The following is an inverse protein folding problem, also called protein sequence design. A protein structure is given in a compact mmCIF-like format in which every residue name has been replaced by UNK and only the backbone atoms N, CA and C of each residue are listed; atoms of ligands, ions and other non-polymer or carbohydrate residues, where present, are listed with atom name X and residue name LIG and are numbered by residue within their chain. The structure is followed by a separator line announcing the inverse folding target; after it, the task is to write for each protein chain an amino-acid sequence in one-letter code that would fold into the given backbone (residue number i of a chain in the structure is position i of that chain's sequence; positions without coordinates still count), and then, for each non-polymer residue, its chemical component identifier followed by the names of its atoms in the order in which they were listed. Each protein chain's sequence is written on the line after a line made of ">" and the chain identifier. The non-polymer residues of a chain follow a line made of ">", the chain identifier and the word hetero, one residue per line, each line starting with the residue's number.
data_IF_401059666580
#
_entry.id   IF_401059666580
#
_cell.length_a   1.000
_cell.length_b   1.000
_cell.length_c   1.000
_cell.angle_alpha   90.00
_cell.angle_beta   90.00
_cell.angle_gamma   90.00
#
_symmetry.space_group_name_H-M   'P 1'
#
loop_
_entity.id
_entity.type
_entity.pdbx_description
1 polymer ?
#
# COMPACT_ATOMS: atom_id res chain seq x y z
N UNK A 1 -29.57 -24.19 -8.54
CA UNK A 1 -30.54 -23.11 -9.68
C UNK A 1 -29.89 -21.91 -9.41
N UNK A 2 -28.27 -21.69 -9.73
CA UNK A 2 -27.76 -20.32 -9.33
C UNK A 2 -26.65 -20.35 -10.35
N UNK A 3 -26.57 -20.15 -11.84
CA UNK A 3 -26.47 -18.94 -12.55
C UNK A 3 -25.66 -18.12 -11.72
N UNK A 4 -24.39 -18.43 -12.29
CA UNK A 4 -22.84 -17.85 -12.39
C UNK A 4 -22.49 -17.80 -13.58
N UNK A 5 -22.76 -16.47 -14.62
CA UNK A 5 -22.27 -16.54 -15.19
C UNK A 5 -20.64 -16.38 -15.72
N UNK A 6 -19.85 -17.08 -16.85
CA UNK A 6 -18.51 -17.16 -17.07
C UNK A 6 -18.58 -15.62 -17.92
N UNK A 7 -17.73 -14.68 -17.79
CA UNK A 7 -17.22 -13.68 -19.14
C UNK A 7 -15.73 -13.62 -19.33
N UNK A 8 -15.31 -14.87 -19.78
CA UNK A 8 -13.63 -14.36 -20.64
C UNK A 8 -13.81 -15.38 -21.75
N UNK A 9 -14.38 -15.13 -22.77
CA UNK A 9 -14.50 -15.20 -24.40
C UNK A 9 -13.67 -13.95 -24.66
N UNK A 10 -12.37 -14.26 -25.36
CA UNK A 10 -11.77 -13.88 -27.01
C UNK A 10 -11.76 -12.33 -26.78
N UNK A 11 -10.61 -11.67 -27.54
CA UNK A 11 -9.77 -11.76 -28.83
C UNK A 11 -8.39 -10.63 -28.40
N UNK A 12 -7.39 -11.52 -29.25
CA UNK A 12 -6.46 -10.98 -29.28
C UNK A 12 -5.68 -9.51 -30.00
N UNK A 13 -4.87 -8.68 -29.33
CA UNK A 13 -4.51 -7.28 -30.35
C UNK A 13 -3.23 -7.30 -30.26
N UNK A 14 -2.59 -7.76 -31.64
CA UNK A 14 -1.49 -7.17 -32.08
C UNK A 14 -1.04 -5.89 -31.55
N UNK A 15 -0.22 -5.41 -31.63
CA UNK A 15 0.82 -3.71 -31.89
C UNK A 15 2.34 -4.27 -31.84
N UNK A 16 2.66 -4.46 -33.67
CA UNK A 16 3.22 -3.50 -34.16
C UNK A 16 4.71 -2.72 -33.28
N UNK A 17 5.61 -3.50 -34.29
CA UNK A 17 7.07 -2.55 -34.14
C UNK A 17 6.98 -1.71 -35.00
N UNK A 18 7.79 -0.30 -34.15
CA UNK A 18 8.31 0.47 -35.60
C UNK A 18 9.30 1.60 -34.23
N UNK A 19 10.78 1.57 -34.82
CA UNK A 19 11.43 1.95 -34.27
C UNK A 19 12.30 3.17 -35.74
N UNK A 20 12.84 3.91 -35.02
CA UNK A 20 14.02 5.00 -35.83
C UNK A 20 13.76 6.09 -37.07
N UNK A 21 13.59 7.04 -36.81
CA UNK A 21 14.43 7.87 -38.00
C UNK A 21 15.19 9.14 -37.46
N UNK A 22 16.40 8.64 -37.71
CA UNK A 22 17.58 9.69 -36.71
C UNK A 22 17.40 10.98 -37.70
N UNK A 23 17.66 12.02 -37.04
CA UNK A 23 17.81 13.04 -37.73
C UNK A 23 19.11 14.03 -37.54
N UNK A 24 19.90 14.15 -39.10
CA UNK A 24 21.21 14.57 -39.04
C UNK A 24 21.12 15.87 -39.05
N UNK A 25 22.37 16.74 -38.13
CA UNK A 25 22.24 18.44 -38.45
C UNK A 25 23.13 18.67 -39.60
N UNK A 26 22.51 19.91 -40.01
CA UNK A 26 23.16 20.65 -40.82
C UNK A 26 24.79 21.46 -39.88
N UNK A 27 25.88 20.98 -40.90
CA UNK A 27 27.30 21.66 -40.76
C UNK A 27 27.67 23.00 -41.46
N UNK A 28 27.77 24.49 -40.22
CA UNK A 28 28.91 25.39 -40.97
C UNK A 28 28.40 26.38 -42.10
N UNK A 29 28.46 27.42 -41.98
CA UNK A 29 28.66 28.93 -42.33
C UNK A 29 29.96 28.74 -43.18
N UNK A 30 29.96 29.49 -44.26
CA UNK A 30 31.13 30.08 -45.16
C UNK A 30 30.18 31.35 -45.51
N UNK A 31 31.04 32.21 -45.04
CA UNK A 31 31.37 33.87 -45.28
C UNK A 31 31.91 34.27 -46.11
N UNK A 32 31.34 34.93 -47.59
CA UNK A 32 32.33 35.22 -48.99
C UNK A 32 31.74 36.49 -48.57
N UNK A 33 32.64 37.83 -48.49
CA UNK A 33 32.94 39.05 -48.43
C UNK A 33 33.73 39.14 -50.04
N UNK A 34 32.55 40.14 -50.47
CA UNK A 34 32.49 41.05 -51.97
C UNK A 34 31.57 41.87 -52.04
N UNK A 35 32.40 42.99 -52.22
CA UNK A 35 31.47 44.39 -53.05
C UNK A 35 32.74 45.12 -53.80
N UNK A 36 32.47 45.81 -54.51
CA UNK A 36 31.10 45.61 -55.73
C UNK A 36 31.78 46.42 -57.10
N UNK A 37 31.20 46.91 -58.13
CA UNK A 37 31.26 47.81 -58.17
C UNK A 37 29.61 48.88 -59.22
N UNK A 38 30.00 49.82 -58.93
CA UNK A 38 29.24 51.34 -59.07
C UNK A 38 28.32 50.92 -60.50
N UNK A 39 27.05 51.75 -60.60
CA UNK A 39 26.63 52.78 -61.76
C UNK A 39 25.54 53.89 -61.04
N UNK A 40 25.46 54.88 -61.13
CA UNK A 40 24.24 55.58 -60.70
C UNK A 40 23.20 55.93 -62.13
N UNK A 41 22.02 55.94 -61.37
CA UNK A 41 21.54 57.31 -61.97
C UNK A 41 19.81 57.12 -62.07
N UNK A 42 19.23 58.21 -61.99
CA UNK A 42 17.79 58.20 -61.62
C UNK A 42 17.00 58.38 -60.66
N UNK A 43 16.75 59.91 -59.93
CA UNK A 43 15.86 60.36 -59.49
C UNK A 43 14.97 60.77 -60.07
N UNK A 44 13.47 60.46 -59.65
CA UNK A 44 12.05 60.80 -59.73
C UNK A 44 11.03 60.42 -59.32
N UNK A 45 9.98 60.03 -58.34
CA UNK A 45 9.20 60.94 -57.61
C UNK A 45 8.85 60.98 -56.20
N UNK A 46 8.16 61.69 -56.11
CA UNK A 46 7.34 61.88 -54.63
C UNK A 46 6.32 61.02 -54.86
N UNK A 47 6.06 60.07 -53.77
CA UNK A 47 4.90 59.25 -54.37
C UNK A 47 4.40 58.97 -52.38
N UNK A 48 3.37 59.09 -51.84
CA UNK A 48 3.24 59.43 -50.13
C UNK A 48 3.27 57.68 -49.93
N UNK A 49 4.07 57.23 -49.45
CA UNK A 49 4.27 56.30 -48.63
C UNK A 49 3.22 55.98 -47.38
N UNK A 50 2.41 55.33 -46.93
CA UNK A 50 1.47 55.12 -46.29
C UNK A 50 2.54 54.13 -45.34
N UNK A 51 2.89 54.57 -44.07
CA UNK A 51 3.75 54.01 -43.16
C UNK A 51 3.18 52.63 -43.12
N UNK A 52 3.31 51.47 -43.46
CA UNK A 52 3.10 50.14 -43.94
C UNK A 52 3.69 49.95 -42.08
N UNK A 53 3.19 49.78 -41.04
CA UNK A 53 3.89 49.22 -39.86
C UNK A 53 3.43 48.00 -39.79
N UNK A 54 5.22 47.44 -39.65
CA UNK A 54 5.57 46.48 -38.80
C UNK A 54 6.53 47.06 -37.91
N UNK A 55 5.98 47.24 -36.97
CA UNK A 55 6.68 47.31 -35.70
C UNK A 55 6.98 45.82 -34.87
N UNK A 56 8.31 46.00 -35.03
CA UNK A 56 8.70 44.60 -34.49
C UNK A 56 7.85 44.94 -32.82
N UNK A 57 7.68 44.00 -32.30
CA UNK A 57 7.40 43.72 -31.42
C UNK A 57 7.63 44.60 -30.02
N UNK A 58 7.43 45.16 -29.49
CA UNK A 58 8.23 46.00 -28.16
C UNK A 58 8.74 45.80 -27.32
N UNK A 59 10.38 46.06 -26.77
CA UNK A 59 10.56 45.47 -26.03
C UNK A 59 10.15 44.80 -24.59
N UNK A 60 8.80 45.82 -24.12
CA UNK A 60 8.10 45.51 -23.20
C UNK A 60 6.93 44.00 -23.69
N UNK A 61 7.03 43.88 -24.79
CA UNK A 61 6.24 42.53 -25.36
C UNK A 61 7.05 41.89 -25.40
N UNK A 62 7.73 41.85 -25.84
CA UNK A 62 9.17 40.40 -25.81
C UNK A 62 9.78 39.99 -24.17
N UNK A 63 10.04 41.10 -23.35
CA UNK A 63 9.62 40.61 -21.82
C UNK A 63 9.13 40.24 -21.19
N UNK A 64 7.48 40.38 -21.60
CA UNK A 64 6.28 39.75 -21.18
C UNK A 64 5.91 38.39 -22.15
N UNK A 65 6.84 38.08 -22.71
CA UNK A 65 6.04 36.60 -23.24
C UNK A 65 7.23 36.05 -22.93
N UNK A 66 8.76 36.28 -22.70
CA UNK A 66 10.06 35.83 -21.99
C UNK A 66 9.38 34.99 -20.52
N UNK A 67 8.94 36.24 -19.72
CA UNK A 67 8.34 35.83 -18.52
C UNK A 67 7.07 34.95 -18.69
N UNK A 68 6.09 35.05 -19.20
CA UNK A 68 5.15 33.82 -19.49
C UNK A 68 6.09 32.58 -19.72
N UNK A 69 7.10 32.70 -20.76
CA UNK A 69 7.47 31.16 -21.05
C UNK A 69 8.02 30.22 -19.77
N UNK A 70 8.71 31.35 -19.07
CA UNK A 70 9.45 31.08 -18.07
C UNK A 70 8.88 30.24 -16.75
N UNK A 71 7.31 31.56 -16.81
CA UNK A 71 6.36 30.73 -15.45
C UNK A 71 5.67 29.56 -16.15
N UNK A 72 5.64 29.26 -17.44
CA UNK A 72 4.80 28.60 -18.16
C UNK A 72 6.16 26.85 -17.88
N UNK A 73 7.29 26.86 -17.85
CA UNK A 73 7.83 26.13 -17.96
C UNK A 73 8.40 25.93 -16.34
N UNK A 74 8.33 26.86 -15.58
CA UNK A 74 8.21 26.56 -14.27
C UNK A 74 7.18 25.17 -13.27
N UNK A 75 5.96 25.88 -13.86
CA UNK A 75 4.29 25.34 -13.31
C UNK A 75 4.82 24.17 -14.13
N UNK A 76 4.89 23.87 -15.17
CA UNK A 76 5.06 22.35 -15.70
C UNK A 76 6.26 21.67 -14.97
N UNK A 77 7.30 22.21 -14.48
CA UNK A 77 8.69 21.13 -13.67
C UNK A 77 7.46 21.00 -12.16
N UNK A 78 7.11 21.92 -11.52
CA UNK A 78 6.46 21.94 -10.17
C UNK A 78 5.24 20.94 -10.73
N UNK A 79 4.80 20.68 -11.73
CA UNK A 79 3.55 19.73 -11.96
C UNK A 79 3.96 18.44 -12.22
N UNK A 80 5.31 18.05 -12.25
CA UNK A 80 6.41 17.06 -13.02
C UNK A 80 6.37 16.77 -11.71
N UNK A 81 6.82 17.45 -10.25
CA UNK A 81 7.68 16.69 -9.42
C UNK A 81 5.94 16.44 -8.16
N UNK A 82 5.45 17.08 -8.35
CA UNK A 82 3.55 17.04 -7.86
C UNK A 82 3.44 15.33 -8.07
N UNK A 83 3.31 14.71 -9.53
CA UNK A 83 3.18 13.29 -10.03
C UNK A 83 4.55 12.57 -9.93
N UNK A 84 5.42 12.98 -9.57
CA UNK A 84 6.78 12.08 -9.28
C UNK A 84 6.56 11.62 -7.33
N UNK A 85 5.99 12.56 -6.52
CA UNK A 85 5.76 12.98 -5.28
C UNK A 85 4.41 11.65 -4.98
N UNK A 86 3.31 11.64 -6.22
CA UNK A 86 2.25 10.94 -6.16
C UNK A 86 2.31 9.35 -6.57
N UNK A 87 3.70 9.02 -7.08
CA UNK A 87 3.59 8.09 -8.08
C UNK A 87 4.43 7.20 -6.82
N UNK A 88 5.88 8.31 -6.88
CA UNK A 88 6.27 7.43 -5.19
C UNK A 88 5.36 7.12 -3.86
N UNK A 89 4.82 7.96 -3.29
CA UNK A 89 3.60 7.89 -2.49
C UNK A 89 2.98 6.52 -2.97
N UNK A 90 2.29 6.31 -3.60
CA UNK A 90 1.62 5.10 -4.04
C UNK A 90 2.50 3.74 -4.33
N UNK A 91 3.55 4.12 -5.14
CA UNK A 91 4.45 2.85 -5.00
C UNK A 91 4.54 2.32 -3.83
N UNK A 92 5.14 3.49 -2.36
CA UNK A 92 5.32 2.62 -1.44
C UNK A 92 4.00 2.34 -0.54
N UNK A 93 2.83 2.59 -0.69
CA UNK A 93 1.61 2.40 -0.27
C UNK A 93 1.12 1.47 -0.80
N UNK A 94 1.05 1.00 -1.96
CA UNK A 94 0.12 0.39 -3.13
C UNK A 94 0.63 -1.11 -3.15
N UNK A 95 1.93 -1.57 -2.59
CA UNK A 95 2.13 -3.32 -2.94
C UNK A 95 2.73 -3.77 -1.57
N UNK A 96 3.85 -3.50 -1.26
CA UNK A 96 4.41 -4.36 -0.77
C UNK A 96 4.06 -4.42 0.98
N UNK A 97 3.88 -3.03 1.74
CA UNK A 97 3.29 -3.02 3.21
C UNK A 97 1.99 -3.83 2.33
N UNK A 98 1.52 -3.29 1.97
CA UNK A 98 -0.65 -3.96 2.18
C UNK A 98 0.01 -5.24 1.69
N UNK A 99 0.80 -5.98 0.98
CA UNK A 99 0.97 -7.28 0.71
C UNK A 99 1.49 -8.01 1.83
N UNK A 100 2.29 -7.40 2.47
CA UNK A 100 2.92 -7.68 3.44
C UNK A 100 1.97 -8.33 4.67
N UNK A 101 1.17 -7.28 5.14
CA UNK A 101 0.28 -7.08 6.45
C UNK A 101 -0.63 -7.96 6.19
N UNK A 102 -1.32 -8.54 4.62
CA UNK A 102 -2.41 -9.09 4.53
C UNK A 102 -1.69 -10.51 4.60
N UNK A 103 -0.78 -11.10 4.74
CA UNK A 103 -0.05 -12.29 4.86
C UNK A 103 0.39 -12.44 6.14
N UNK A 104 0.63 -11.50 7.15
CA UNK A 104 1.11 -11.24 8.76
C UNK A 104 -0.27 -11.44 9.36
N UNK A 105 -1.55 -10.64 8.70
CA UNK A 105 -2.59 -10.74 9.18
C UNK A 105 -3.36 -12.61 8.96
N UNK A 106 -3.34 -12.94 7.74
CA UNK A 106 -3.72 -14.45 7.86
C UNK A 106 -2.83 -15.44 8.73
N UNK A 107 -1.69 -14.81 8.87
CA UNK A 107 -0.88 -15.98 10.00
C UNK A 107 -1.28 -16.14 11.22
N UNK A 108 -1.55 -14.26 11.59
CA UNK A 108 -2.07 -14.27 13.16
C UNK A 108 -3.25 -14.88 13.43
N UNK A 109 -4.28 -14.94 12.13
CA UNK A 109 -6.07 -15.42 12.09
C UNK A 109 -5.58 -16.81 12.42
N UNK A 110 -4.61 -17.71 11.65
CA UNK A 110 -4.53 -19.28 11.35
C UNK A 110 -4.21 -19.66 12.68
N UNK A 111 -2.81 -18.49 13.63
CA UNK A 111 -2.36 -18.81 14.95
C UNK A 111 -3.54 -18.38 16.29
N UNK A 112 -4.04 -17.63 16.00
CA UNK A 112 -5.46 -17.45 17.12
C UNK A 112 -6.57 -18.25 16.85
N UNK A 113 -6.66 -18.94 15.58
CA UNK A 113 -7.55 -20.60 15.55
C UNK A 113 -6.72 -21.46 16.31
N UNK A 114 -5.93 -21.92 16.29
CA UNK A 114 -5.27 -22.64 16.43
C UNK A 114 -4.79 -22.66 17.92
N UNK A 115 -4.73 -21.75 18.91
CA UNK A 115 -5.36 -20.90 20.09
C UNK A 115 -6.37 -21.84 20.40
N UNK A 116 -7.29 -21.29 19.89
CA UNK A 116 -8.66 -21.46 19.88
C UNK A 116 -8.92 -23.02 20.33
N UNK A 117 -8.97 -23.70 19.40
CA UNK A 117 -8.74 -24.88 19.74
C UNK A 117 -8.02 -25.60 20.36
N UNK A 118 -6.94 -25.05 21.00
CA UNK A 118 -5.92 -25.89 21.63
C UNK A 118 -6.88 -25.28 23.32
N UNK A 119 -7.15 -24.31 23.30
CA UNK A 119 -7.80 -23.68 24.68
C UNK A 119 -9.06 -24.71 25.04
N UNK A 120 -9.68 -25.02 24.15
CA UNK A 120 -11.15 -25.89 23.99
C UNK A 120 -10.69 -27.56 24.13
N UNK A 121 -9.54 -27.71 23.81
CA UNK A 121 -9.45 -29.17 24.14
C UNK A 121 -8.96 -29.03 25.65
N UNK A 122 -8.13 -28.05 26.15
CA UNK A 122 -7.60 -28.04 27.28
C UNK A 122 -8.40 -27.78 28.25
N UNK A 123 -9.63 -27.12 28.27
CA UNK A 123 -10.80 -26.55 29.19
C UNK A 123 -11.26 -27.91 29.25
N UNK A 124 -11.35 -28.93 27.84
CA UNK A 124 -12.46 -30.39 28.17
C UNK A 124 -11.73 -31.13 28.66
N UNK A 125 -10.15 -31.47 28.63
CA UNK A 125 -9.70 -32.30 29.64
C UNK A 125 -9.42 -32.00 30.84
N UNK A 126 -9.44 -30.64 31.50
CA UNK A 126 -9.63 -29.79 32.98
C UNK A 126 -10.85 -30.43 33.34
N UNK A 127 -11.86 -30.43 32.67
CA UNK A 127 -13.27 -30.91 32.88
C UNK A 127 -13.51 -31.83 33.73
N UNK A 128 -12.69 -32.69 32.80
CA UNK A 128 -13.11 -34.45 32.75
C UNK A 128 -11.62 -34.61 34.16
N UNK A 129 -10.69 -34.30 34.61
CA UNK A 129 -10.05 -34.42 35.40
C UNK A 129 -10.62 -33.87 36.56
N UNK A 130 -11.12 -32.17 36.53
CA UNK A 130 -11.68 -32.17 37.69
C UNK A 130 -12.89 -32.70 38.27
N UNK A 131 -13.56 -33.62 37.66
CA UNK A 131 -14.91 -35.00 37.72
C UNK A 131 -14.17 -35.75 38.54
N UNK A 132 -13.37 -36.36 37.59
CA UNK A 132 -12.37 -37.76 38.10
C UNK A 132 -11.93 -36.96 39.46
N UNK A 133 -11.43 -36.09 39.72
CA UNK A 133 -10.54 -35.38 41.18
C UNK A 133 -12.01 -35.57 42.08
N UNK A 134 -12.98 -34.80 41.58
CA UNK A 134 -14.37 -34.75 42.79
C UNK A 134 -14.57 -35.98 42.81
N UNK A 135 -15.23 -36.90 42.17
CA UNK A 135 -15.18 -38.08 42.76
C UNK A 135 -15.01 -38.94 43.98
N UNK A 136 -13.01 -39.40 43.33
CA UNK A 136 -11.86 -39.95 44.08
C UNK A 136 -12.02 -39.18 45.61
N UNK A 137 -12.01 -37.92 46.04
CA UNK A 137 -12.35 -37.12 47.05
C UNK A 137 -13.70 -37.03 47.44
N UNK A 138 -14.54 -37.29 47.39
CA UNK A 138 -15.82 -37.63 47.44
C UNK A 138 -16.24 -39.16 47.81
N UNK A 139 -15.45 -40.00 47.15
CA UNK A 139 -15.09 -41.91 48.01
C UNK A 139 -14.48 -41.63 49.28
N UNK A 140 -13.55 -40.76 49.11
CA UNK A 140 -12.63 -40.60 50.49
C UNK A 140 -13.15 -39.85 51.74
N UNK A 141 -13.80 -38.98 51.43
CA UNK A 141 -15.06 -38.21 52.14
C UNK A 141 -15.42 -39.32 52.82
N UNK A 142 -16.21 -40.69 52.34
CA UNK A 142 -17.17 -41.47 52.49
C UNK A 142 -16.82 -41.96 53.37
N UNK A 143 -15.91 -42.67 53.08
CA UNK A 143 -14.86 -44.01 53.66
C UNK A 143 -14.67 -43.45 54.77
N UNK A 144 -13.96 -41.96 55.46
CA UNK A 144 -12.93 -41.44 56.51
C UNK A 144 -14.80 -41.25 57.28
N UNK A 145 -15.84 -40.80 57.06
CA UNK A 145 -17.01 -40.56 57.96
C UNK A 145 -17.46 -41.89 58.35
N UNK A 146 -17.20 -42.99 57.33
CA UNK A 146 -17.79 -44.64 57.96
C UNK A 146 -16.40 -45.14 59.33
N UNK A 147 -15.42 -44.36 59.10
CA UNK A 147 -13.95 -45.13 59.59
C UNK A 147 -14.28 -43.95 61.03
N UNK A 148 -14.66 -42.99 60.99
CA UNK A 148 -14.67 -42.20 62.48
C UNK A 148 -16.21 -42.88 62.98
N UNK A 149 -17.34 -43.07 62.46
CA UNK A 149 -18.27 -43.78 62.73
C UNK A 149 -17.68 -44.80 64.01
N UNK A 150 -17.26 -45.57 63.20
CA UNK A 150 -16.55 -47.02 63.73
C UNK A 150 -15.80 -46.72 64.57
N UNK A 151 -14.93 -45.94 64.76
CA UNK A 151 -14.19 -45.57 65.97
C UNK A 151 -14.80 -44.79 66.79
N UNK A 152 -15.59 -44.26 66.44
CA UNK A 152 -16.79 -43.13 68.19
C UNK A 152 -17.61 -44.79 68.51
N UNK A 153 -17.80 -45.52 67.87
CA UNK A 153 -18.30 -47.07 68.64
C UNK A 153 -17.75 -47.82 69.53
N UNK A 154 -16.12 -48.10 69.06
CA UNK A 154 -14.81 -48.39 69.57
C UNK A 154 -14.77 -47.52 71.19
N UNK A 155 -14.90 -46.28 71.03
CA UNK A 155 -14.56 -45.20 72.04
C UNK A 155 -15.57 -45.65 72.90
N UNK A 156 -16.99 -45.29 72.58
CA UNK A 156 -18.31 -45.62 73.60
C UNK A 156 -18.06 -46.49 74.23
N UNK A 157 -18.08 -47.85 73.50
CA UNK A 157 -17.56 -49.33 74.24
C UNK A 157 -16.85 -49.10 75.16
N UNK A 158 -15.87 -48.12 74.95
CA UNK A 158 -14.44 -48.38 75.82
C UNK A 158 -14.69 -47.52 77.02
N UNK A 159 -15.64 -46.54 77.24
CA UNK A 159 -16.14 -45.67 77.88
C UNK A 159 -17.08 -46.27 79.27
N UNK A 160 -17.93 -46.95 78.65
CA UNK A 160 -19.01 -48.05 78.81
C UNK A 160 -18.52 -49.27 80.03
N UNK A 161 -17.36 -49.86 79.52
CA UNK A 161 -16.60 -50.77 80.24
C UNK A 161 -16.89 -50.19 81.76
N UNK A 162 -17.39 -50.99 82.73
CA UNK A 162 -16.92 -50.51 84.16
C UNK A 162 -15.36 -51.48 84.75
N UNK A 163 -14.69 -50.31 85.03
CA UNK A 163 -13.66 -50.17 85.80
C UNK A 163 -13.62 -51.22 86.69
N UNK A 164 -13.18 -52.35 86.65
CA UNK A 164 -13.12 -53.54 87.54
C UNK A 164 -12.02 -53.17 89.09
N UNK A 165 -13.26 -52.54 89.60
CA UNK A 165 -12.10 -51.79 91.02
C UNK A 165 -12.80 -53.61 91.87
#
# INVERSE_FOLDING_TARGET
>A
MDIWNDPDDEIPTANADTPMTDNESPTASTVGLGSPPVSSDSSNSSELRPPLRKSPLTQDQIDRIALYILCSEYVSATENKIVDIQVHIGRECDQPGAKGLKKDLAKAQSTLHKLKEEKKRNVCALSQEQERLKKSVGEGAELAKKQLKEIDVYLERVKTRPCLR
#
